data_IF_794693386631
#
_entry.id   IF_794693386631
#
_cell.length_a   1.000
_cell.length_b   1.000
_cell.length_c   1.000
_cell.angle_alpha   90.00
_cell.angle_beta   90.00
_cell.angle_gamma   90.00
#
_symmetry.space_group_name_H-M   'P 1'
#
loop_
_entity.id
_entity.type
_entity.pdbx_description
1 polymer ?
#
# COMPACT_ATOMS: atom_id res chain seq x y z
N UNK A 1 7.70 -47.67 51.21
CA UNK A 1 6.77 -45.91 51.33
C UNK A 1 7.72 -45.45 50.70
N UNK A 2 7.23 -45.42 49.13
CA UNK A 2 7.78 -44.63 48.11
C UNK A 2 6.65 -44.10 47.73
N UNK A 3 6.95 -42.61 48.29
CA UNK A 3 5.94 -41.19 47.58
C UNK A 3 6.89 -40.92 46.20
N UNK A 4 6.49 -41.25 45.32
CA UNK A 4 7.22 -40.19 43.96
C UNK A 4 5.95 -39.24 43.82
N UNK A 5 6.71 -38.24 44.23
CA UNK A 5 5.98 -36.42 44.06
C UNK A 5 6.17 -36.23 42.14
N UNK A 6 4.94 -36.41 41.77
CA UNK A 6 5.41 -36.05 40.32
C UNK A 6 4.82 -34.41 40.02
N UNK A 7 5.96 -34.04 39.77
CA UNK A 7 6.53 -32.38 39.58
C UNK A 7 5.00 -32.27 37.99
N UNK A 8 3.59 -31.83 38.12
CA UNK A 8 3.03 -31.31 37.23
C UNK A 8 3.68 -30.42 36.64
N UNK A 9 4.71 -30.48 35.75
CA UNK A 9 4.77 -29.67 34.80
C UNK A 9 3.55 -28.79 34.36
N UNK A 10 2.76 -27.78 34.53
CA UNK A 10 2.22 -27.03 34.01
C UNK A 10 2.77 -26.38 32.89
N UNK A 11 2.81 -27.00 31.30
CA UNK A 11 3.26 -26.51 30.61
C UNK A 11 2.06 -25.15 29.98
N UNK A 12 1.69 -24.13 30.64
CA UNK A 12 0.60 -23.27 30.37
C UNK A 12 1.12 -23.11 28.82
N UNK A 13 0.68 -23.74 27.62
CA UNK A 13 -0.07 -23.21 26.11
C UNK A 13 -0.50 -21.50 26.55
N UNK A 14 0.49 -20.75 26.05
CA UNK A 14 0.24 -19.72 26.08
C UNK A 14 -0.46 -19.85 24.36
N UNK A 15 -1.62 -19.35 24.32
CA UNK A 15 -2.37 -19.57 22.95
C UNK A 15 -1.20 -18.45 21.86
N UNK A 16 -0.51 -18.49 21.29
CA UNK A 16 0.13 -17.88 20.48
C UNK A 16 -0.83 -16.88 19.13
N UNK A 17 -1.24 -15.53 19.74
CA UNK A 17 -1.85 -15.14 18.44
C UNK A 17 -1.69 -14.95 17.35
N UNK A 18 -2.25 -15.44 15.99
CA UNK A 18 -2.26 -15.24 14.94
C UNK A 18 -2.08 -13.45 14.53
N UNK A 19 -3.44 -12.98 14.51
CA UNK A 19 -3.34 -11.83 14.43
C UNK A 19 -3.42 -10.48 15.87
N UNK A 20 -3.17 -9.20 14.96
CA UNK A 20 -3.41 -7.86 16.61
C UNK A 20 -4.50 -6.75 15.63
N UNK A 21 -5.17 -6.65 16.36
CA UNK A 21 -6.19 -5.13 15.97
C UNK A 21 -5.88 -3.72 17.22
N UNK A 22 -5.02 -2.88 16.80
CA UNK A 22 -5.19 -1.81 16.76
C UNK A 22 -5.42 -0.42 17.13
N UNK A 23 -5.92 0.15 17.27
CA UNK A 23 -6.91 1.38 16.94
C UNK A 23 -6.30 2.94 17.82
N UNK A 24 -6.43 3.80 17.12
CA UNK A 24 -6.48 5.42 17.57
C UNK A 24 -7.38 6.30 17.13
N UNK A 25 -8.39 6.26 18.34
CA UNK A 25 -8.34 6.34 19.92
C UNK A 25 -9.15 4.58 19.71
N UNK A 26 -9.04 4.53 21.79
CA UNK A 26 -8.92 3.05 21.47
C UNK A 26 -10.20 2.74 21.35
N UNK A 27 -11.48 3.93 21.59
CA UNK A 27 -12.68 3.47 20.91
C UNK A 27 -13.00 4.21 20.31
N UNK A 28 -13.73 3.23 18.83
CA UNK A 28 -13.79 4.04 17.62
C UNK A 28 -15.44 4.76 17.88
N UNK A 29 -15.86 5.61 17.17
CA UNK A 29 -16.67 6.50 16.65
C UNK A 29 -17.29 5.78 15.47
N UNK A 30 -18.45 5.54 15.03
CA UNK A 30 -19.07 5.26 13.97
C UNK A 30 -19.29 6.68 12.80
N UNK A 31 -19.35 7.85 13.52
CA UNK A 31 -19.39 8.79 12.60
C UNK A 31 -17.98 9.51 12.45
N UNK A 32 -17.01 9.02 12.72
CA UNK A 32 -15.61 9.74 12.13
C UNK A 32 -15.11 9.09 11.43
N UNK A 33 -14.59 9.61 10.39
CA UNK A 33 -13.60 8.85 9.32
C UNK A 33 -12.55 7.98 10.01
N UNK A 34 -12.21 6.90 9.23
CA UNK A 34 -11.48 5.84 9.91
C UNK A 34 -10.99 5.47 9.04
N UNK A 35 -9.77 5.55 9.18
CA UNK A 35 -8.30 4.71 8.04
C UNK A 35 -7.40 3.70 8.19
N UNK A 36 -7.80 2.70 7.78
CA UNK A 36 -8.07 1.38 8.18
C UNK A 36 -6.37 0.69 7.49
N UNK A 37 -5.30 0.34 8.36
CA UNK A 37 -4.20 -0.24 6.99
C UNK A 37 -3.81 -2.03 7.52
N UNK A 38 -4.24 -2.38 6.60
CA UNK A 38 -3.39 -4.49 7.42
C UNK A 38 -2.64 -4.72 6.80
N UNK A 39 -1.79 -4.77 7.59
CA UNK A 39 -0.55 -5.80 7.43
C UNK A 39 -0.65 -6.73 7.72
N UNK A 40 -0.07 -7.48 6.46
CA UNK A 40 0.16 -8.99 5.92
C UNK A 40 1.47 -9.82 6.81
N UNK A 41 1.74 -11.31 6.39
CA UNK A 41 2.87 -11.61 7.03
C UNK A 41 3.79 -11.39 6.33
N UNK A 42 5.26 -10.76 6.81
CA UNK A 42 6.18 -10.38 6.26
C UNK A 42 6.98 -11.72 5.39
N UNK A 43 7.11 -12.90 6.93
CA UNK A 43 7.79 -14.20 6.36
C UNK A 43 9.32 -13.73 6.54
N UNK A 44 9.97 -13.38 5.76
CA UNK A 44 11.43 -12.78 5.44
C UNK A 44 11.75 -11.72 5.34
N UNK A 45 10.57 -11.16 5.14
CA UNK A 45 10.71 -9.32 5.14
C UNK A 45 10.49 -9.12 6.84
N UNK A 46 10.46 -9.56 8.04
CA UNK A 46 9.88 -9.50 9.13
C UNK A 46 9.03 -8.77 9.34
N UNK A 47 8.95 -7.78 9.93
CA UNK A 47 7.80 -6.27 10.64
C UNK A 47 8.05 -5.12 9.23
N UNK A 48 8.34 -5.41 8.96
CA UNK A 48 8.83 -4.17 7.19
C UNK A 48 7.54 -3.97 6.89
N UNK A 49 6.30 -4.90 6.57
CA UNK A 49 5.02 -4.34 6.36
C UNK A 49 4.39 -3.69 7.57
N UNK A 50 4.17 -4.24 8.92
CA UNK A 50 3.86 -3.03 9.78
C UNK A 50 4.36 -2.09 10.21
N UNK A 51 5.92 -2.01 10.10
CA UNK A 51 6.65 -0.48 9.86
C UNK A 51 5.63 0.09 8.46
N UNK A 52 5.79 -0.30 7.79
CA UNK A 52 4.87 0.73 6.40
C UNK A 52 3.46 1.43 7.09
N UNK A 53 3.00 -0.07 7.63
CA UNK A 53 1.68 0.33 7.80
C UNK A 53 1.88 1.37 9.12
N UNK A 54 3.01 1.41 10.16
CA UNK A 54 2.77 2.24 11.41
C UNK A 54 3.39 3.94 10.67
N UNK A 55 3.96 3.66 9.97
CA UNK A 55 4.14 4.97 9.15
C UNK A 55 2.82 5.83 8.25
N UNK A 56 2.27 4.83 7.37
CA UNK A 56 1.45 5.33 7.05
C UNK A 56 -0.29 5.78 8.23
N UNK A 57 0.16 5.42 9.26
CA UNK A 57 -0.89 5.62 10.27
C UNK A 57 -0.25 7.22 11.05
N UNK A 58 0.94 7.17 11.04
CA UNK A 58 1.40 8.76 11.68
C UNK A 58 1.47 9.63 10.31
N UNK A 59 1.65 9.25 9.09
CA UNK A 59 1.18 10.41 8.13
C UNK A 59 0.10 11.16 8.05
N UNK A 60 -1.09 9.95 8.38
CA UNK A 60 -2.84 9.72 8.59
C UNK A 60 -3.03 11.14 9.71
N UNK A 61 -2.06 10.92 10.83
CA UNK A 61 -2.31 11.27 12.11
C UNK A 61 -1.92 12.99 12.02
N UNK A 62 -0.83 13.33 11.37
CA UNK A 62 -0.58 14.78 10.75
C UNK A 62 -1.06 15.30 10.01
N UNK A 63 -1.82 14.34 8.89
CA UNK A 63 -2.48 15.55 7.97
C UNK A 63 -3.88 15.36 8.22
N UNK A 64 -4.75 14.60 9.10
CA UNK A 64 -5.85 14.00 8.85
C UNK A 64 -5.94 13.66 10.59
N UNK A 65 -5.71 15.07 11.39
CA UNK A 65 -6.17 14.50 13.06
C UNK A 65 -7.20 14.66 13.66
N UNK A 66 -8.50 14.64 12.50
CA UNK A 66 -9.98 14.37 12.92
C UNK A 66 -10.27 13.04 12.88
N UNK A 67 -9.81 12.38 12.22
CA UNK A 67 -10.01 10.97 11.63
C UNK A 67 -8.95 9.84 12.36
N UNK A 68 -9.69 8.52 12.77
CA UNK A 68 -9.44 7.45 13.58
C UNK A 68 -8.65 6.91 12.57
N UNK A 69 -7.45 6.22 13.33
CA UNK A 69 -7.11 4.75 12.69
C UNK A 69 -6.86 3.81 13.07
N UNK A 70 -7.12 2.53 12.46
CA UNK A 70 -6.94 1.23 12.97
C UNK A 70 -5.81 0.23 11.93
N UNK A 71 -4.95 -0.34 12.69
CA UNK A 71 -4.13 -1.14 11.99
C UNK A 71 -4.61 -2.67 12.62
N UNK A 72 -4.43 -3.48 11.62
CA UNK A 72 -5.17 -4.92 11.35
C UNK A 72 -3.18 -5.38 11.45
N UNK A 73 -2.90 -6.39 11.88
CA UNK A 73 -1.71 -6.59 11.76
C UNK A 73 -1.76 -8.63 11.86
N UNK A 74 -1.04 -9.31 11.04
CA UNK A 74 -0.11 -10.58 11.27
C UNK A 74 0.82 -10.72 11.61
N UNK A 75 0.58 -11.36 13.17
CA UNK A 75 1.91 -11.30 13.95
C UNK A 75 3.29 -12.58 13.27
N UNK A 76 4.52 -11.74 13.07
CA UNK A 76 5.07 -12.14 12.61
C UNK A 76 6.19 -12.36 13.68
N UNK A 77 6.36 -11.53 15.09
CA UNK A 77 7.22 -12.35 15.99
C UNK A 77 6.33 -13.37 16.95
N UNK A 78 6.21 -11.97 17.82
CA UNK A 78 5.49 -12.42 19.32
C UNK A 78 4.37 -10.97 19.18
N UNK A 79 3.85 -11.19 19.95
CA UNK A 79 2.26 -10.34 20.32
C UNK A 79 2.95 -9.07 21.21
N UNK A 80 3.72 -9.77 22.10
CA UNK A 80 4.31 -8.76 22.94
C UNK A 80 5.27 -7.84 21.92
N UNK A 81 6.13 -7.88 21.21
CA UNK A 81 7.15 -7.58 20.61
C UNK A 81 6.21 -6.30 18.94
N UNK A 82 5.27 -6.85 18.99
CA UNK A 82 4.57 -6.33 17.53
C UNK A 82 3.48 -5.18 18.39
N UNK A 83 3.25 -5.68 19.60
CA UNK A 83 2.26 -4.58 20.42
C UNK A 83 2.74 -3.85 20.81
N UNK A 84 4.24 -3.87 21.35
CA UNK A 84 5.10 -3.29 21.50
C UNK A 84 5.17 -1.78 20.62
N UNK A 85 5.61 -2.41 19.51
CA UNK A 85 5.22 -1.19 18.20
C UNK A 85 4.32 -0.62 17.96
N UNK A 86 3.23 -1.07 18.44
CA UNK A 86 1.92 -0.22 17.99
C UNK A 86 1.69 0.80 18.98
N UNK A 87 2.12 0.14 20.62
CA UNK A 87 2.04 1.17 21.46
C UNK A 87 3.04 2.52 21.40
N UNK A 88 3.97 2.31 20.51
CA UNK A 88 4.91 3.17 20.85
C UNK A 88 4.99 4.29 19.65
N UNK A 89 3.47 3.79 18.55
CA UNK A 89 3.23 4.39 17.22
C UNK A 89 2.13 4.83 17.93
N UNK A 90 1.69 5.29 19.30
CA UNK A 90 0.43 5.93 20.22
C UNK A 90 -1.14 4.82 19.61
N UNK A 91 -0.83 3.73 19.10
CA UNK A 91 -1.95 2.79 18.91
C UNK A 91 -2.41 1.76 20.29
N UNK A 92 -3.71 1.32 20.61
CA UNK A 92 -3.38 1.03 21.54
C UNK A 92 -4.15 -0.70 21.04
N UNK A 93 -3.97 -1.54 21.89
CA UNK A 93 -4.28 -2.91 21.30
C UNK A 93 -5.25 -2.90 21.61
N UNK A 94 -6.27 -3.31 21.16
CA UNK A 94 -7.90 -3.86 20.88
C UNK A 94 -8.11 -5.31 21.03
N UNK A 95 -7.54 -5.99 20.42
CA UNK A 95 -7.76 -7.32 20.11
C UNK A 95 -6.37 -8.16 19.72
N UNK A 96 -6.61 -9.36 20.20
CA UNK A 96 -5.32 -10.18 19.96
C UNK A 96 -6.45 -11.72 19.94
N UNK A 97 -5.92 -11.96 18.32
CA UNK A 97 -6.62 -13.55 18.16
C UNK A 97 -5.49 -14.50 17.45
N UNK A 98 -6.37 -15.59 17.72
CA UNK A 98 -5.76 -16.87 17.92
C UNK A 98 -5.89 -17.07 16.37
N UNK A 99 -6.97 -17.25 16.11
CA UNK A 99 -7.30 -17.66 14.76
C UNK A 99 -6.61 -16.38 13.31
N UNK A 100 -5.89 -17.54 12.79
CA UNK A 100 -5.05 -17.20 11.07
C UNK A 100 -6.11 -15.63 10.58
N UNK A 101 -5.32 -14.94 10.52
CA UNK A 101 -6.06 -13.86 9.15
C UNK A 101 -6.10 -14.40 8.09
N UNK A 102 -7.55 -14.61 7.86
CA UNK A 102 -8.12 -15.24 6.30
C UNK A 102 -8.95 -14.35 5.67
N UNK A 103 -9.68 -14.03 4.38
CA UNK A 103 -10.67 -13.47 3.81
C UNK A 103 -11.93 -13.10 4.65
N UNK A 104 -12.09 -14.03 5.34
CA UNK A 104 -13.24 -14.07 6.26
C UNK A 104 -13.22 -13.65 7.58
N UNK A 105 -11.87 -13.72 8.39
CA UNK A 105 -11.83 -13.21 9.39
C UNK A 105 -11.64 -11.78 9.76
N UNK A 106 -11.08 -11.04 8.21
CA UNK A 106 -10.70 -9.89 8.04
C UNK A 106 -12.24 -9.18 7.57
N UNK A 107 -13.32 -9.95 7.32
CA UNK A 107 -14.19 -9.27 6.89
C UNK A 107 -14.99 -9.16 8.12
N UNK A 108 -14.81 -10.18 8.89
CA UNK A 108 -15.55 -10.20 10.64
C UNK A 108 -14.69 -9.22 11.39
N UNK A 109 -13.71 -8.79 11.31
CA UNK A 109 -13.24 -7.79 11.82
C UNK A 109 -13.27 -6.71 11.66
N UNK A 110 -13.53 -6.16 10.46
CA UNK A 110 -13.83 -4.91 9.71
C UNK A 110 -15.00 -4.90 9.95
N UNK A 111 -16.42 -5.55 10.45
CA UNK A 111 -17.49 -5.69 11.01
C UNK A 111 -17.60 -5.05 12.04
N UNK A 112 -16.64 -6.12 13.09
CA UNK A 112 -16.97 -5.37 14.47
C UNK A 112 -15.92 -4.25 14.72
N UNK A 113 -15.34 -3.75 14.06
CA UNK A 113 -15.00 -2.59 14.32
C UNK A 113 -16.37 -1.21 14.26
N UNK A 114 -17.22 -1.60 13.55
CA UNK A 114 -18.41 -0.57 13.39
C UNK A 114 -18.29 0.60 12.98
N UNK A 115 -16.97 0.53 12.04
CA UNK A 115 -16.65 2.00 11.23
C UNK A 115 -16.88 2.02 9.99
N UNK A 116 -16.68 2.82 9.08
CA UNK A 116 -16.48 3.05 7.71
C UNK A 116 -15.04 3.32 7.42
N UNK A 117 -14.57 2.46 6.36
CA UNK A 117 -13.27 2.93 5.84
C UNK A 117 -13.04 4.41 4.90
N UNK A 118 -12.68 5.44 5.49
CA UNK A 118 -12.28 6.26 4.74
C UNK A 118 -10.81 6.34 3.85
N UNK A 119 -9.50 5.32 3.98
CA UNK A 119 -8.92 4.69 3.49
C UNK A 119 -8.86 3.33 3.60
N UNK A 120 -8.41 2.37 3.03
CA UNK A 120 -8.05 0.86 3.29
C UNK A 120 -6.77 0.53 2.19
N UNK A 121 -6.08 0.64 3.69
CA UNK A 121 -4.65 0.21 2.73
C UNK A 121 -3.79 -1.36 3.01
N UNK A 122 -3.62 -1.96 2.31
CA UNK A 122 -2.93 -3.21 2.54
C UNK A 122 -0.82 -3.27 2.20
N UNK A 123 -0.63 -4.10 3.27
CA UNK A 123 0.66 -3.96 3.03
C UNK A 123 1.10 -5.14 3.20
N UNK A 124 1.48 -5.78 2.24
CA UNK A 124 2.09 -7.18 2.50
C UNK A 124 2.63 -7.77 1.19
N UNK A 125 2.96 -9.03 1.07
CA UNK A 125 2.99 -10.07 -0.26
C UNK A 125 1.74 -9.95 -1.04
N UNK A 126 1.84 -10.00 -2.22
CA UNK A 126 1.16 -10.25 -3.67
C UNK A 126 1.78 -10.94 -4.68
N UNK A 127 0.84 -11.80 -5.60
CA UNK A 127 1.39 -12.32 -6.70
C UNK A 127 0.54 -11.60 -7.50
N UNK A 128 0.61 -12.31 -8.91
CA UNK A 128 -0.38 -11.81 -9.99
C UNK A 128 -1.37 -12.88 -10.07
N UNK A 129 -1.53 -14.05 -9.52
CA UNK A 129 -2.56 -14.42 -9.57
C UNK A 129 -3.19 -14.96 -8.29
N UNK A 130 -2.68 -15.28 -7.04
CA UNK A 130 -3.66 -16.22 -5.77
C UNK A 130 -3.96 -14.67 -4.99
N UNK A 131 -4.00 -13.20 -5.18
CA UNK A 131 -4.12 -12.65 -4.56
C UNK A 131 -3.38 -11.91 -3.20
N UNK A 132 -3.67 -10.90 -2.53
CA UNK A 132 -2.96 -10.61 -1.21
C UNK A 132 -2.92 -11.61 -0.06
N UNK A 133 -1.38 -11.83 0.47
CA UNK A 133 -1.06 -12.99 1.15
C UNK A 133 -1.73 -11.91 2.60
N UNK A 134 -2.61 -12.77 3.46
CA UNK A 134 -3.10 -12.01 5.05
C UNK A 134 -2.01 -12.99 6.06
N UNK A 135 -2.14 -14.33 5.74
CA UNK A 135 -0.97 -14.95 7.39
C UNK A 135 0.15 -15.88 6.28
N UNK A 136 -0.54 -17.35 6.30
CA UNK A 136 0.27 -17.82 5.24
C UNK A 136 0.40 -17.56 3.82
N UNK A 137 0.93 -18.74 3.31
CA UNK A 137 1.10 -18.74 1.61
C UNK A 137 -0.53 -18.92 1.15
N UNK A 138 -1.26 -19.55 1.97
CA UNK A 138 -2.78 -20.26 1.38
C UNK A 138 -3.87 -19.12 1.97
N UNK A 139 -3.56 -18.65 3.36
CA UNK A 139 -4.65 -17.47 3.52
C UNK A 139 -4.20 -16.42 3.18
N UNK A 140 -5.21 -16.39 1.95
CA UNK A 140 -4.96 -15.05 0.97
C UNK A 140 -6.20 -14.24 0.99
N UNK A 141 -6.46 -13.05 0.65
CA UNK A 141 -7.30 -12.42 0.10
C UNK A 141 -7.33 -12.25 -1.76
N UNK A 142 -8.49 -13.72 -2.02
CA UNK A 142 -7.94 -13.73 -3.27
C UNK A 142 -9.51 -12.47 -4.29
N UNK A 143 -8.99 -12.47 -5.31
CA UNK A 143 -10.10 -11.35 -5.80
C UNK A 143 -11.34 -12.44 -6.40
N UNK A 144 -11.70 -13.76 -6.23
CA UNK A 144 -12.46 -14.64 -6.82
C UNK A 144 -13.54 -15.20 -5.31
N UNK A 145 -12.77 -14.80 -4.21
CA UNK A 145 -13.47 -15.46 -3.14
C UNK A 145 -14.72 -14.24 -2.74
N UNK A 146 -15.61 -14.68 -2.32
CA UNK A 146 -16.56 -14.08 -1.53
C UNK A 146 -16.74 -12.95 -0.71
N UNK A 147 -15.95 -13.59 0.13
CA UNK A 147 -14.90 -12.32 1.54
C UNK A 147 -14.49 -11.51 0.69
N UNK A 148 -13.68 -11.41 -0.63
CA UNK A 148 -13.41 -10.00 -0.85
C UNK A 148 -14.41 -8.93 -1.96
N UNK A 149 -15.30 -9.84 -2.02
CA UNK A 149 -16.51 -8.80 -2.54
C UNK A 149 -17.35 -8.09 -1.36
N UNK A 150 -17.20 -8.95 -0.04
CA UNK A 150 -17.90 -8.13 1.36
C UNK A 150 -17.17 -7.05 1.49
N UNK A 151 -15.80 -6.90 0.95
CA UNK A 151 -14.93 -5.56 1.93
C UNK A 151 -15.57 -4.57 1.59
N UNK A 152 -15.98 -4.46 0.28
CA UNK A 152 -16.88 -2.88 -0.09
C UNK A 152 -17.62 -2.44 0.66
N UNK A 153 -18.45 -3.03 1.20
CA UNK A 153 -19.51 -2.89 2.24
C UNK A 153 -18.90 -1.74 3.99
N UNK A 154 -17.92 -2.11 3.85
CA UNK A 154 -17.18 -1.08 5.11
C UNK A 154 -16.11 0.09 4.66
N UNK A 155 -16.45 0.31 3.36
CA UNK A 155 -15.77 1.65 2.73
C UNK A 155 -17.18 2.70 2.64
N UNK A 156 -16.73 3.58 3.20
CA UNK A 156 -17.33 5.43 2.70
C UNK A 156 -17.22 5.46 1.79
N UNK A 157 -18.32 6.44 0.93
CA UNK A 157 -18.68 6.69 -0.62
C UNK A 157 -17.58 7.57 -1.04
N UNK A 158 -16.62 8.37 -0.02
CA UNK A 158 -15.84 8.89 -0.91
C UNK A 158 -14.47 8.43 -0.83
N UNK A 159 -14.55 7.02 0.38
CA UNK A 159 -12.91 6.26 0.53
C UNK A 159 -11.96 6.00 -1.04
N UNK A 160 -10.58 5.63 -0.45
CA UNK A 160 -10.59 4.93 -1.64
C UNK A 160 -9.57 3.31 -1.10
N UNK A 161 -9.07 2.51 -1.43
CA UNK A 161 -8.08 1.52 -1.26
C UNK A 161 -6.47 1.49 -2.18
N UNK A 162 -5.64 1.15 -1.13
CA UNK A 162 -4.04 0.91 -1.65
C UNK A 162 -3.44 -0.92 -1.90
N UNK A 163 -3.48 -1.38 -2.50
CA UNK A 163 -2.67 -2.87 -2.15
C UNK A 163 -1.35 -2.57 -2.64
N UNK A 164 -0.25 -1.90 -1.35
CA UNK A 164 1.16 -2.09 -1.19
C UNK A 164 1.32 -2.87 -1.46
N UNK A 165 1.56 -3.81 -3.05
CA UNK A 165 2.29 -5.19 -3.01
C UNK A 165 2.70 -5.21 -4.01
N UNK A 166 3.39 -6.59 -4.82
CA UNK A 166 3.77 -6.68 -5.64
C UNK A 166 2.75 -7.45 -7.02
N UNK A 167 2.26 -7.02 -8.08
CA UNK A 167 1.61 -7.42 -9.20
C UNK A 167 0.48 -7.29 -8.74
N UNK A 168 -0.51 -6.13 -7.68
CA UNK A 168 -1.42 -5.73 -7.47
C UNK A 168 -2.78 -5.36 -8.58
N UNK A 169 -2.12 -4.69 -9.59
CA UNK A 169 -3.03 -4.08 -10.57
C UNK A 169 -3.57 -5.28 -11.44
N UNK A 170 -2.96 -6.06 -11.46
CA UNK A 170 -3.19 -6.95 -12.71
C UNK A 170 -5.14 -8.09 -12.58
N UNK A 171 -5.22 -8.59 -11.17
CA UNK A 171 -6.06 -8.78 -10.98
C UNK A 171 -7.23 -8.15 -9.96
N UNK A 172 -6.27 -8.01 -8.69
CA UNK A 172 -6.93 -7.08 -7.61
C UNK A 172 -7.41 -5.74 -7.45
N UNK A 173 -6.79 -4.89 -7.47
CA UNK A 173 -7.38 -3.72 -7.69
C UNK A 173 -8.02 -3.33 -8.85
N UNK A 174 -7.94 -3.64 -10.17
CA UNK A 174 -9.39 -3.41 -10.96
C UNK A 174 -10.59 -4.46 -10.95
N UNK A 175 -10.39 -5.48 -9.81
CA UNK A 175 -11.20 -6.47 -9.63
C UNK A 175 -12.12 -5.59 -7.99
N UNK A 176 -11.29 -5.36 -7.16
CA UNK A 176 -11.56 -5.16 -5.99
C UNK A 176 -12.68 -3.41 -7.00
N UNK A 177 -11.89 -2.52 -7.45
CA UNK A 177 -12.63 -1.22 -7.53
C UNK A 177 -13.88 -1.25 -8.55
N UNK A 178 -14.03 -2.29 -9.18
CA UNK A 178 -15.51 -2.83 -9.56
C UNK A 178 -16.36 -3.72 -8.61
N UNK A 179 -16.10 -4.69 -7.53
CA UNK A 179 -16.55 -5.45 -6.61
C UNK A 179 -17.44 -4.45 -5.44
N UNK A 180 -16.13 -3.05 -5.19
CA UNK A 180 -16.55 -2.50 -3.94
C UNK A 180 -16.84 -1.14 -4.79
N UNK A 181 -17.11 -0.68 -5.53
CA UNK A 181 -17.34 0.38 -6.27
C UNK A 181 -16.96 1.95 -5.59
N UNK A 182 -15.15 1.71 -5.52
CA UNK A 182 -14.52 2.65 -5.36
C UNK A 182 -12.69 2.81 -5.73
N UNK A 183 -12.62 3.95 -5.68
CA UNK A 183 -11.05 4.00 -6.13
C UNK A 183 -10.45 2.88 -5.64
N UNK A 184 -9.31 2.01 -6.41
CA UNK A 184 -8.68 1.40 -6.00
C UNK A 184 -6.98 1.16 -6.76
N UNK A 185 -5.81 1.38 -5.91
CA UNK A 185 -4.34 1.47 -6.14
C UNK A 185 -3.89 -0.01 -6.14
N UNK A 186 -3.32 -0.22 -7.40
CA UNK A 186 -2.18 -1.71 -7.46
C UNK A 186 -0.80 -1.10 -8.19
N UNK A 187 0.09 -2.19 -7.76
CA UNK A 187 1.35 -2.34 -8.94
C UNK A 187 1.11 -3.06 -9.72
N UNK A 188 1.73 -3.09 -11.01
CA UNK A 188 2.14 -3.75 -12.08
C UNK A 188 3.20 -4.55 -12.07
N UNK A 189 4.17 -3.98 -11.31
CA UNK A 189 5.42 -4.03 -10.87
C UNK A 189 5.80 -4.54 -9.64
N UNK A 190 6.94 -5.43 -9.17
CA UNK A 190 7.20 -5.70 -7.94
C UNK A 190 7.28 -4.35 -6.95
N UNK A 191 7.00 -4.62 -6.11
CA UNK A 191 6.93 -3.59 -4.87
C UNK A 191 8.51 -3.91 -3.72
N UNK A 192 9.22 -2.93 -3.62
CA UNK A 192 9.61 -2.94 -2.89
C UNK A 192 9.90 -1.68 -1.33
N UNK A 193 10.92 -2.35 -0.56
CA UNK A 193 10.67 -1.36 0.92
C UNK A 193 11.95 -0.21 0.35
N UNK A 194 11.44 1.25 0.49
CA UNK A 194 12.73 2.41 0.84
C UNK A 194 12.18 3.01 2.07
N UNK A 195 13.93 2.96 2.37
CA UNK A 195 14.20 4.07 3.57
C UNK A 195 14.64 5.25 3.31
N UNK A 196 14.07 6.21 3.98
CA UNK A 196 14.67 7.75 4.12
C UNK A 196 16.44 7.61 4.53
N UNK A 197 17.28 8.05 3.32
CA UNK A 197 18.08 8.42 3.44
C UNK A 197 18.94 9.66 3.93
N UNK A 198 20.17 10.07 4.70
CA UNK A 198 20.92 11.30 5.10
C UNK A 198 20.93 12.28 4.36
N UNK A 199 20.63 12.04 2.73
CA UNK A 199 20.53 13.36 1.90
C UNK A 199 18.98 13.98 1.83
N UNK A 200 18.27 12.77 2.66
CA UNK A 200 16.34 13.53 2.49
C UNK A 200 16.09 12.81 1.49
N UNK A 201 16.51 11.62 0.64
CA UNK A 201 15.59 11.13 -0.24
C UNK A 201 15.29 9.35 -0.16
N UNK A 202 14.34 9.18 -0.64
CA UNK A 202 13.95 7.90 -0.69
C UNK A 202 14.70 7.06 -1.45
N UNK A 203 15.69 5.85 -1.16
CA UNK A 203 16.05 4.46 -1.94
C UNK A 203 15.32 3.38 -1.70
N UNK A 204 15.90 2.41 -2.55
CA UNK A 204 15.23 1.40 -2.32
C UNK A 204 16.64 0.45 -1.05
N UNK A 205 15.95 -0.63 -0.23
CA UNK A 205 17.05 -0.67 0.90
C UNK A 205 17.98 -2.30 0.30
N UNK A 206 17.82 -2.67 -0.80
CA UNK A 206 18.26 -3.31 -1.41
C UNK A 206 20.20 -3.10 -1.81
N UNK A 207 21.24 -3.60 -1.48
CA UNK A 207 22.17 -2.92 -1.73
C UNK A 207 22.43 -2.80 -3.03
N UNK A 208 23.00 -1.99 -2.98
CA UNK A 208 23.54 -1.35 -4.67
C UNK A 208 22.55 -0.56 -5.46
N UNK A 209 21.29 -0.30 -4.71
CA UNK A 209 20.22 0.26 -5.12
C UNK A 209 20.06 1.74 -4.61
N UNK A 210 21.34 2.11 -3.55
CA UNK A 210 21.75 3.51 -3.11
C UNK A 210 23.06 3.96 -2.93
N UNK A 211 23.27 5.60 -3.29
CA UNK A 211 24.62 5.48 -2.87
C UNK A 211 25.26 4.68 -1.56
N UNK A 212 26.97 4.16 -1.81
CA UNK A 212 27.39 3.91 -0.86
C UNK A 212 27.50 4.81 -0.10
N UNK A 213 28.04 6.21 -0.17
CA UNK A 213 27.97 7.23 1.06
C UNK A 213 26.90 7.84 1.47
N UNK A 214 25.79 6.98 1.50
CA UNK A 214 24.62 7.37 2.81
C UNK A 214 24.29 6.14 3.40
N UNK A 215 23.71 6.51 4.33
CA UNK A 215 23.19 5.79 5.79
C UNK A 215 21.64 6.14 5.44
N UNK A 216 21.12 5.31 6.44
CA UNK A 216 19.50 5.50 6.65
C UNK A 216 19.14 6.57 7.54
N UNK A 217 18.64 7.58 7.45
CA UNK A 217 18.49 8.23 8.33
C UNK A 217 17.67 7.94 10.02
N UNK A 218 18.53 8.25 10.89
CA UNK A 218 18.01 7.63 12.36
C UNK A 218 16.89 8.49 12.83
N UNK A 219 16.65 9.73 12.08
CA UNK A 219 15.32 10.48 12.48
C UNK A 219 15.03 11.60 11.45
N UNK A 220 13.99 11.82 11.53
CA UNK A 220 13.46 13.16 10.27
C UNK A 220 12.26 13.93 10.95
N UNK A 221 12.17 15.28 10.78
CA UNK A 221 10.96 15.98 10.38
C UNK A 221 10.79 15.92 9.47
N UNK A 222 10.89 15.42 8.07
CA UNK A 222 10.49 16.05 7.25
C UNK A 222 8.90 14.76 6.16
N UNK A 223 8.64 14.15 7.27
CA UNK A 223 7.80 12.80 7.07
C UNK A 223 6.61 13.76 7.31
N UNK A 224 6.55 14.07 9.01
CA UNK A 224 5.26 14.56 9.96
C UNK A 224 6.03 16.04 10.73
N UNK A 225 4.92 16.63 10.87
CA UNK A 225 5.22 17.67 11.72
C UNK A 225 6.13 17.75 13.18
N UNK A 226 5.72 16.22 14.04
CA UNK A 226 6.50 15.81 14.90
C UNK A 226 7.83 15.30 14.71
N UNK A 227 8.77 14.78 15.19
CA UNK A 227 9.93 14.43 14.81
C UNK A 227 9.77 12.77 14.79
N UNK A 228 10.33 12.48 14.12
CA UNK A 228 10.12 10.64 14.29
C UNK A 228 11.63 10.12 13.95
N UNK A 229 11.19 8.96 14.85
CA UNK A 229 12.27 8.05 15.17
C UNK A 229 12.31 7.23 14.10
N UNK A 230 13.42 7.09 12.77
CA UNK A 230 13.59 6.29 12.07
C UNK A 230 14.48 5.11 12.02
N UNK A 231 15.36 5.34 12.85
CA UNK A 231 16.35 4.36 13.64
C UNK A 231 15.60 2.50 13.42
N UNK A 232 16.34 1.34 13.03
CA UNK A 232 16.06 0.24 13.05
C UNK A 232 14.78 0.31 12.05
N UNK A 233 14.93 1.23 10.83
CA UNK A 233 14.50 0.88 9.36
C UNK A 233 12.62 1.65 9.72
N UNK A 234 12.10 1.96 11.21
CA UNK A 234 11.09 2.17 11.29
C UNK A 234 10.21 3.54 10.24
N UNK A 235 11.31 4.03 9.50
CA UNK A 235 10.50 4.90 8.55
C UNK A 235 10.80 4.13 6.95
N UNK A 236 9.84 3.25 7.14
CA UNK A 236 9.88 2.59 5.58
C UNK A 236 8.38 2.56 4.97
N UNK A 237 8.78 3.00 3.50
CA UNK A 237 7.21 2.87 2.88
C UNK A 237 8.18 1.88 1.72
N UNK A 238 6.69 1.02 1.23
CA UNK A 238 7.04 0.19 0.09
C UNK A 238 6.36 1.06 -1.41
N UNK A 239 6.74 0.68 -2.63
CA UNK A 239 6.63 1.80 -3.61
C UNK A 239 7.57 0.56 -4.73
N UNK A 240 6.28 0.97 -5.76
CA UNK A 240 6.59 -0.51 -6.93
C UNK A 240 8.25 -0.22 -7.63
N UNK A 241 8.83 -0.80 -7.71
CA UNK A 241 10.02 -1.09 -8.71
C UNK A 241 10.12 -0.19 -10.51
N UNK A 242 11.10 0.10 -10.63
CA UNK A 242 11.10 0.19 -12.37
C UNK A 242 11.61 -0.45 -12.83
N UNK A 243 11.23 -1.72 -12.09
CA UNK A 243 11.40 -2.72 -13.85
C UNK A 243 10.76 -3.60 -13.64
N UNK A 244 10.51 -5.02 -14.78
CA UNK A 244 9.40 -5.77 -15.22
C UNK A 244 9.58 -6.65 -13.75
N UNK A 245 8.62 -7.56 -13.55
CA UNK A 245 8.39 -8.01 -12.05
C UNK A 245 7.99 -10.09 -12.48
N UNK A 246 8.93 -10.58 -12.29
CA UNK A 246 8.93 -12.26 -12.56
C UNK A 246 9.43 -12.78 -11.45
N UNK A 247 7.91 -13.56 -11.37
CA UNK A 247 7.63 -14.23 -10.56
C UNK A 247 8.01 -16.10 -10.55
N UNK A 248 7.00 -17.18 -9.55
CA UNK A 248 6.94 -17.97 -9.63
C UNK A 248 5.71 -18.36 -10.67
N UNK A 249 4.94 -17.30 -10.89
CA UNK A 249 3.82 -17.46 -11.99
C UNK A 249 4.39 -16.80 -13.35
N UNK A 250 5.10 -16.26 -13.31
CA UNK A 250 6.06 -16.45 -14.75
C UNK A 250 6.57 -14.46 -15.09
N UNK A 251 6.83 -14.63 -16.59
CA UNK A 251 7.17 -13.36 -17.12
C UNK A 251 6.40 -11.98 -17.19
N UNK A 252 6.20 -10.84 -16.65
CA UNK A 252 5.40 -9.97 -16.90
C UNK A 252 6.24 -8.83 -18.20
N UNK A 253 6.15 -8.99 -18.56
CA UNK A 253 6.98 -7.99 -19.85
C UNK A 253 6.51 -6.01 -19.95
N UNK A 254 5.49 -6.35 -19.53
CA UNK A 254 5.17 -5.14 -19.26
C UNK A 254 4.37 -4.41 -17.97
N UNK A 255 4.60 -3.41 -17.41
CA UNK A 255 4.38 -3.06 -16.14
C UNK A 255 4.40 -1.23 -16.01
N UNK A 256 4.25 -0.58 -14.86
CA UNK A 256 4.77 0.67 -14.18
C UNK A 256 5.48 0.47 -13.63
N UNK A 257 5.97 1.86 -13.04
CA UNK A 257 6.79 2.18 -11.95
C UNK A 257 6.53 2.76 -10.52
N UNK A 258 5.22 2.26 -10.57
CA UNK A 258 4.40 3.05 -9.84
C UNK A 258 2.81 3.03 -9.55
N UNK A 259 2.22 2.97 -8.40
CA UNK A 259 0.70 2.28 -8.38
C UNK A 259 -0.30 2.83 -9.33
N UNK A 260 -1.15 2.31 -10.40
CA UNK A 260 -2.59 2.91 -10.84
C UNK A 260 -3.10 2.70 -9.98
N UNK A 261 -4.36 3.70 -9.97
CA UNK A 261 -5.56 3.70 -9.54
C UNK A 261 -6.70 3.60 -10.68
N UNK A 262 -7.41 2.22 -10.39
CA UNK A 262 -8.43 2.15 -11.01
C UNK A 262 -9.92 2.64 -10.05
N UNK A 263 -11.26 2.59 -11.11
CA UNK A 263 -12.38 3.09 -10.77
C UNK A 263 -13.26 2.49 -11.62
N UNK A 264 -14.82 2.25 -11.13
CA UNK A 264 -15.91 2.45 -11.90
C UNK A 264 -16.09 3.77 -13.06
N UNK A 265 -15.91 4.85 -12.59
CA UNK A 265 -16.10 6.04 -12.65
C UNK A 265 -14.57 6.89 -12.68
N UNK A 266 -14.14 7.29 -13.72
CA UNK A 266 -13.22 8.37 -13.66
C UNK A 266 -13.11 9.89 -13.16
N UNK A 267 -14.63 9.78 -13.02
CA UNK A 267 -14.62 11.13 -11.83
C UNK A 267 -14.46 10.61 -10.10
N UNK A 268 -14.06 9.45 -10.26
CA UNK A 268 -13.89 9.18 -8.83
C UNK A 268 -12.25 9.65 -8.58
N UNK A 269 -11.54 9.54 -9.60
CA UNK A 269 -9.65 9.48 -9.88
C UNK A 269 -9.44 10.47 -8.86
N UNK A 270 -10.05 11.93 -9.82
CA UNK A 270 -8.93 12.78 -9.05
C UNK A 270 -9.12 13.55 -7.20
N UNK A 271 -10.15 13.32 -6.89
CA UNK A 271 -9.96 12.89 -5.14
C UNK A 271 -8.92 11.53 -4.69
N UNK A 272 -9.27 11.02 -5.68
CA UNK A 272 -8.69 9.36 -5.23
C UNK A 272 -7.03 9.64 -5.23
N UNK A 273 -6.83 10.34 -6.12
CA UNK A 273 -4.82 10.30 -6.54
C UNK A 273 -4.61 11.60 -5.49
N UNK A 274 -5.19 12.58 -5.48
CA UNK A 274 -4.85 13.72 -4.36
C UNK A 274 -5.25 13.12 -3.01
N UNK A 275 -5.81 11.82 -2.60
CA UNK A 275 -6.25 11.53 -1.16
C UNK A 275 -4.70 10.75 -0.99
N UNK A 276 -4.77 9.86 -1.94
CA UNK A 276 -3.68 9.25 -1.64
C UNK A 276 -2.06 10.08 -1.88
N UNK A 277 -1.92 10.46 -2.66
CA UNK A 277 -0.71 11.47 -2.65
C UNK A 277 -0.63 12.15 -0.94
N UNK A 278 -1.55 12.70 -0.56
CA UNK A 278 -1.70 13.34 0.95
C UNK A 278 -1.34 12.14 1.64
N UNK A 279 -1.58 11.23 1.80
CA UNK A 279 -1.60 10.16 2.72
C UNK A 279 -0.11 9.39 2.49
N UNK A 280 0.68 9.70 1.33
CA UNK A 280 2.12 9.03 1.29
C UNK A 280 2.91 9.18 1.83
N UNK A 281 3.55 8.34 2.52
CA UNK A 281 5.28 9.25 2.87
C UNK A 281 5.93 9.90 1.89
N UNK A 282 5.76 11.24 1.75
CA UNK A 282 6.83 11.84 0.82
C UNK A 282 7.81 13.03 1.35
N UNK A 283 8.90 13.26 0.56
CA UNK A 283 9.91 14.26 1.14
C UNK A 283 9.22 15.64 1.26
N UNK A 284 8.31 16.04 0.88
CA UNK A 284 7.16 17.05 0.42
C UNK A 284 6.30 16.69 0.93
N UNK A 285 5.87 16.97 2.17
CA UNK A 285 4.49 17.05 2.92
C UNK A 285 3.53 17.87 2.57
N UNK A 286 2.47 17.15 2.20
CA UNK A 286 1.58 17.96 1.23
C UNK A 286 0.34 17.77 2.87
N UNK A 287 -0.35 19.57 3.12
CA UNK A 287 -1.44 20.02 3.97
C UNK A 287 -2.55 20.62 2.77
N UNK A 288 -3.84 20.87 3.39
CA UNK A 288 -4.63 21.63 3.06
C UNK A 288 -4.13 23.06 2.39
N UNK A 289 -3.30 23.52 2.81
CA UNK A 289 -2.82 24.44 2.30
C UNK A 289 -1.62 24.61 1.16
N UNK A 290 -0.88 23.37 1.17
CA UNK A 290 0.20 23.30 0.60
C UNK A 290 -0.17 24.14 -1.19
N UNK A 291 1.44 24.86 -1.74
CA UNK A 291 0.90 24.87 -2.79
C UNK A 291 0.94 24.39 -3.92
N UNK A 292 0.78 24.21 -5.12
CA UNK A 292 0.85 23.02 -6.13
C UNK A 292 1.84 23.14 -6.83
N UNK A 293 3.15 23.89 -6.69
CA UNK A 293 4.14 23.12 -6.67
C UNK A 293 4.79 22.17 -5.59
N UNK A 294 4.18 22.23 -4.38
CA UNK A 294 4.70 21.35 -2.84
C UNK A 294 3.79 19.92 -3.52
N UNK A 295 2.47 20.04 -4.22
CA UNK A 295 2.12 19.28 -4.87
C UNK A 295 2.56 18.22 -5.98
N UNK A 296 3.22 18.70 -7.14
CA UNK A 296 3.98 18.44 -7.79
C UNK A 296 5.36 17.50 -7.63
N UNK A 297 5.97 18.30 -6.54
CA UNK A 297 7.49 17.18 -5.63
C UNK A 297 6.24 16.60 -5.33
N UNK A 298 5.24 16.03 -3.88
CA UNK A 298 4.71 15.03 -3.55
C UNK A 298 4.17 14.42 -4.49
N UNK A 299 3.58 14.39 -5.67
CA UNK A 299 2.94 13.20 -6.47
C UNK A 299 4.20 13.05 -7.23
N UNK A 300 5.63 13.07 -7.58
CA UNK A 300 6.63 13.00 -8.19
C UNK A 300 7.24 11.90 -7.64
N UNK A 301 6.93 12.07 -5.88
CA UNK A 301 8.03 11.03 -4.78
C UNK A 301 7.28 9.97 -5.20
N UNK A 302 6.17 9.43 -5.36
CA UNK A 302 5.49 8.60 -5.34
C UNK A 302 4.90 7.55 -7.15
N UNK A 303 4.83 8.62 -7.91
CA UNK A 303 4.79 8.42 -9.16
C UNK A 303 6.05 8.43 -10.32
N UNK A 304 7.41 8.94 -9.93
CA UNK A 304 8.60 9.23 -10.26
C UNK A 304 9.25 7.82 -9.91
N UNK A 305 10.51 7.14 -10.51
CA UNK A 305 11.34 6.16 -10.27
C UNK A 305 12.38 6.47 -9.28
N UNK A 306 12.67 5.56 -8.28
CA UNK A 306 13.85 6.15 -7.81
C UNK A 306 14.77 4.81 -7.64
N UNK A 307 16.24 5.54 -7.87
CA UNK A 307 17.27 5.08 -9.08
C UNK A 307 18.66 5.41 -7.79
N UNK A 308 19.51 4.62 -8.10
CA UNK A 308 20.90 5.36 -7.26
C UNK A 308 21.57 6.57 -7.31
N UNK A 309 20.95 6.83 -8.45
CA UNK A 309 21.67 8.27 -9.21
C UNK A 309 20.70 9.36 -8.89
N UNK A 310 19.84 9.16 -8.79
CA UNK A 310 18.19 10.08 -8.67
C UNK A 310 18.31 10.86 -10.00
N UNK A 311 18.59 10.54 -11.29
CA UNK A 311 18.56 11.29 -12.59
C UNK A 311 17.50 10.91 -13.29
N UNK A 312 16.75 9.89 -13.17
CA UNK A 312 15.17 9.42 -13.16
C UNK A 312 14.36 10.29 -12.48
N UNK A 313 14.24 10.51 -11.38
CA UNK A 313 13.58 10.77 -10.65
C UNK A 313 13.48 12.33 -11.11
N UNK A 314 14.85 13.01 -11.00
CA UNK A 314 14.73 14.36 -11.35
C UNK A 314 14.29 15.05 -12.70
N UNK A 315 15.06 14.19 -13.70
CA UNK A 315 14.02 14.60 -15.26
C UNK A 315 12.36 14.26 -14.63
N UNK A 316 11.75 13.14 -14.43
CA UNK A 316 10.63 12.89 -14.45
C UNK A 316 9.93 14.03 -13.52
N UNK A 317 10.66 14.41 -12.68
CA UNK A 317 9.81 15.91 -11.40
C UNK A 317 9.86 16.82 -12.37
N UNK A 318 11.00 16.84 -13.08
CA UNK A 318 11.36 18.23 -14.28
C UNK A 318 9.67 18.69 -14.98
N UNK A 319 10.04 17.11 -15.60
CA UNK A 319 8.74 16.88 -16.69
C UNK A 319 6.97 17.13 -15.92
N UNK A 320 7.07 16.86 -14.80
CA UNK A 320 5.49 17.15 -13.92
C UNK A 320 5.31 18.28 -14.00
N UNK A 321 6.40 19.42 -12.80
CA UNK A 321 7.03 20.77 -12.79
C UNK A 321 6.08 21.37 -14.42
N UNK A 322 7.30 21.39 -15.66
CA UNK A 322 6.66 21.81 -16.74
C UNK A 322 5.12 21.30 -17.58
N UNK A 323 4.46 20.48 -16.86
CA UNK A 323 3.23 20.09 -17.37
C UNK A 323 3.59 19.05 -18.59
N UNK A 324 4.21 18.34 -18.92
CA UNK A 324 4.50 18.31 -20.10
C UNK A 324 3.54 16.84 -20.26
N UNK A 325 2.89 15.69 -19.36
CA UNK A 325 1.65 15.28 -19.46
C UNK A 325 0.66 15.48 -19.55
N UNK A 326 0.20 17.25 -19.81
CA UNK A 326 -0.74 18.00 -20.81
C UNK A 326 -0.79 17.81 -22.63
N UNK A 327 0.80 17.56 -22.73
CA UNK A 327 0.81 17.99 -24.06
C UNK A 327 1.62 16.34 -24.80
N UNK A 328 2.19 16.22 -23.74
CA UNK A 328 2.87 14.30 -24.21
C UNK A 328 1.59 13.35 -23.36
N UNK A 329 0.90 12.48 -23.86
CA UNK A 329 0.26 11.64 -23.72
C UNK A 329 0.68 10.66 -23.47
N UNK A 330 1.87 10.09 -24.08
CA UNK A 330 2.02 9.14 -24.15
C UNK A 330 3.85 9.17 -22.73
N UNK A 331 4.02 9.84 -22.26
CA UNK A 331 5.02 10.28 -21.33
C UNK A 331 5.23 8.90 -20.35
N UNK A 332 6.37 8.58 -20.14
CA UNK A 332 6.57 7.54 -19.23
C UNK A 332 8.36 7.59 -18.74
N UNK A 333 8.49 7.30 -17.22
CA UNK A 333 9.39 6.92 -17.20
C UNK A 333 9.98 5.95 -16.58
N UNK A 334 8.88 4.61 -16.47
CA UNK A 334 9.10 3.23 -16.43
C UNK A 334 10.32 2.79 -17.95
N UNK A 335 11.62 2.29 -16.69
CA UNK A 335 12.58 1.52 -17.76
C UNK A 335 12.06 0.63 -18.89
N UNK A 336 11.24 -0.18 -18.71
CA UNK A 336 10.73 -1.55 -19.37
C UNK A 336 9.16 -0.50 -20.53
N UNK A 337 8.78 -1.88 -20.99
CA UNK A 337 7.16 -0.95 -21.44
C UNK A 337 6.26 -0.82 -20.81
N UNK A 338 6.20 0.40 -21.02
CA UNK A 338 4.84 0.52 -20.16
C UNK A 338 3.29 0.11 -20.36
N UNK A 339 2.50 -0.24 -19.59
CA UNK A 339 1.30 -1.16 -19.91
C UNK A 339 0.00 -0.23 -20.30
N UNK A 340 -1.10 -0.54 -21.17
CA UNK A 340 -1.35 0.38 -21.69
C UNK A 340 -2.80 0.53 -20.87
N UNK A 341 -3.43 1.23 -19.89
CA UNK A 341 -4.76 0.71 -19.61
C UNK A 341 -5.82 2.07 -19.36
N UNK A 342 -6.97 2.09 -19.58
CA UNK A 342 -7.79 3.00 -18.49
C UNK A 342 -8.23 3.12 -17.14
N UNK A 343 -8.89 3.35 -17.00
CA UNK A 343 -9.82 3.71 -15.09
C UNK A 343 -9.90 2.44 -14.59
N UNK A 344 -10.75 1.38 -16.10
CA UNK A 344 -11.35 0.47 -15.53
C UNK A 344 -10.45 -1.12 -15.59
N UNK A 345 -9.81 -1.11 -16.49
CA UNK A 345 -9.57 -2.40 -17.35
C UNK A 345 -8.15 -1.84 -18.06
N UNK A 346 -7.06 -2.92 -18.53
CA UNK A 346 -5.68 -2.54 -19.23
C UNK A 346 -5.92 -3.70 -20.37
N UNK A 347 -5.12 -3.22 -21.62
CA UNK A 347 -5.33 -3.58 -22.96
C UNK A 347 -4.44 -4.77 -23.14
N UNK A 348 -3.77 -5.68 -21.79
CA UNK A 348 -3.08 -6.86 -21.49
C UNK A 348 -3.93 -7.35 -20.58
N UNK A 349 -3.99 -8.62 -21.19
CA UNK A 349 -4.65 -9.64 -20.02
C UNK A 349 -3.34 -10.50 -19.55
N UNK A 350 -3.39 -11.25 -18.40
CA UNK A 350 -2.45 -12.77 -17.71
C UNK A 350 -3.30 -13.85 -18.01
N UNK A 351 -3.16 -14.61 -19.13
CA UNK A 351 -3.77 -15.79 -18.95
C UNK A 351 -2.17 -17.29 -18.71
N UNK A 352 -3.08 -17.53 -17.50
CA UNK A 352 -2.55 -19.12 -17.07
C UNK A 352 -3.25 -20.19 -17.60
N UNK A 353 -1.64 -21.14 -17.68
CA UNK A 353 -2.13 -23.08 -18.33
C UNK A 353 -3.21 -23.11 -17.09
N UNK A 354 -4.51 -24.14 -17.83
CA UNK A 354 -5.22 -24.32 -16.38
C UNK A 354 -4.67 -25.11 -15.83
N UNK A 355 -4.38 -24.76 -14.64
CA UNK A 355 -3.94 -25.80 -14.19
C UNK A 355 -4.02 -25.18 -12.22
N UNK A 356 -5.24 -25.19 -11.86
CA UNK A 356 -4.90 -24.91 -10.34
C UNK A 356 -4.42 -25.74 -9.53
N UNK A 357 -3.26 -26.24 -9.87
CA UNK A 357 -2.03 -27.09 -8.80
C UNK A 357 -1.15 -26.17 -8.43
N UNK A 358 -0.89 -25.95 -6.88
CA UNK A 358 -0.76 -25.04 -6.31
C UNK A 358 0.84 -24.64 -6.16
N UNK A 359 1.38 -25.01 -7.33
CA UNK A 359 2.53 -25.03 -7.27
C UNK A 359 3.64 -24.54 -8.50
N UNK A 360 2.77 -23.66 -9.30
CA UNK A 360 3.38 -22.64 -10.16
C UNK A 360 1.97 -22.53 -11.35
N UNK A 361 1.52 -21.76 -11.76
CA UNK A 361 0.69 -21.75 -12.85
C UNK A 361 1.25 -20.85 -13.75
N UNK A 362 2.36 -21.31 -14.73
CA UNK A 362 2.64 -20.44 -16.17
C UNK A 362 2.25 -19.77 -16.88
N UNK A 363 1.84 -18.26 -16.34
CA UNK A 363 1.18 -17.29 -17.14
C UNK A 363 2.30 -16.07 -17.69
N UNK A 364 1.43 -15.88 -18.75
CA UNK A 364 1.79 -14.75 -20.15
C UNK A 364 0.95 -13.63 -20.00
N UNK A 365 1.50 -12.37 -20.11
CA UNK A 365 1.02 -11.08 -20.72
C UNK A 365 0.54 -11.46 -21.88
N UNK A 366 -0.59 -11.36 -22.22
CA UNK A 366 -1.41 -11.45 -24.45
C UNK A 366 -2.09 -9.77 -24.15
N UNK A 367 -1.66 -9.36 -25.10
CA UNK A 367 -2.34 -8.45 -25.85
C UNK A 367 -3.75 -8.61 -26.24
N UNK A 368 -4.39 -7.78 -26.24
CA UNK A 368 -5.30 -7.31 -26.61
C UNK A 368 -6.18 -6.59 -27.72
N UNK A 369 -5.22 -5.48 -27.39
CA UNK A 369 -5.17 -4.51 -28.42
C UNK A 369 -3.83 -3.88 -28.54
N UNK A 370 -3.74 -3.01 -29.41
CA UNK A 370 -2.53 -2.49 -29.82
C UNK A 370 -2.56 -0.77 -29.24
N UNK A 371 -1.77 -0.46 -28.58
CA UNK A 371 -1.82 0.94 -27.88
C UNK A 371 -0.43 1.29 -26.95
N UNK A 372 -0.15 2.46 -27.29
CA UNK A 372 0.78 3.28 -26.13
C UNK A 372 -0.13 3.47 -24.79
N UNK A 373 0.90 3.24 -23.65
CA UNK A 373 0.78 3.83 -22.62
C UNK A 373 0.16 5.31 -22.20
N UNK A 374 -0.62 5.42 -21.90
CA UNK A 374 -1.30 7.08 -21.80
C UNK A 374 -0.92 6.92 -19.88
N UNK A 375 -0.47 5.65 -19.22
CA UNK A 375 -1.00 6.20 -17.59
C UNK A 375 -0.55 6.87 -16.70
N UNK A 376 0.71 7.05 -17.08
CA UNK A 376 1.95 8.03 -16.35
C UNK A 376 1.10 9.19 -16.65
N UNK A 377 0.54 9.87 -17.61
CA UNK A 377 -0.14 11.43 -18.02
C UNK A 377 -1.55 11.36 -17.33
N UNK A 378 -2.13 10.44 -17.42
CA UNK A 378 -3.55 10.50 -17.26
C UNK A 378 -3.86 10.28 -15.81
N UNK A 379 -2.85 9.47 -15.00
CA UNK A 379 -2.99 10.02 -13.52
C UNK A 379 -2.09 10.94 -12.76
N UNK A 380 -1.32 11.84 -13.58
CA UNK A 380 -1.17 13.03 -13.24
C UNK A 380 -1.98 14.23 -13.46
N UNK A 381 -3.04 13.78 -14.53
CA UNK A 381 -3.82 15.04 -14.59
C UNK A 381 -5.48 14.74 -14.00
N UNK A 382 -5.47 13.31 -13.32
CA UNK A 382 -6.23 13.41 -12.47
C UNK A 382 -6.22 13.90 -10.88
N UNK A 383 -4.33 13.57 -10.80
CA UNK A 383 -3.94 14.14 -9.17
C UNK A 383 -4.33 15.76 -9.40
N UNK A 384 -3.68 16.43 -10.78
CA UNK A 384 -3.62 18.08 -10.65
C UNK A 384 -5.25 18.86 -10.72
N UNK A 385 -5.89 17.37 -11.52
CA UNK A 385 -7.67 17.99 -11.14
C UNK A 385 -7.97 17.84 -10.26
N UNK A 386 -7.38 17.06 -9.23
CA UNK A 386 -8.30 16.82 -7.88
C UNK A 386 -7.62 17.63 -6.76
N UNK A 387 -6.40 18.24 -7.25
CA UNK A 387 -5.47 19.47 -6.66
C UNK A 387 -6.31 20.92 -6.76
N UNK A 388 -6.75 20.98 -8.07
CA UNK A 388 -7.12 22.30 -8.61
C UNK A 388 -8.62 22.32 -8.05
N UNK A 389 -9.41 21.10 -7.90
CA UNK A 389 -10.65 21.09 -7.08
C UNK A 389 -10.82 20.76 -5.61
N UNK A 390 -9.88 20.86 -5.19
CA UNK A 390 -9.76 21.09 -3.75
C UNK A 390 -9.52 22.26 -3.54
N UNK A 391 -8.67 23.17 -3.89
CA UNK A 391 -8.32 24.78 -4.08
C UNK A 391 -9.51 25.72 -4.16
N UNK A 392 -10.56 25.17 -5.38
CA UNK A 392 -11.59 25.48 -5.54
C UNK A 392 -13.02 25.38 -4.22
N UNK A 393 -12.50 24.76 -3.70
CA UNK A 393 -13.44 23.89 -2.88
C UNK A 393 -14.70 23.23 -2.96
N UNK A 394 -14.18 22.51 -4.56
CA UNK A 394 -15.78 21.64 -4.83
C UNK A 394 -15.00 19.91 -4.14
N UNK A 395 -14.07 19.76 -3.68
CA UNK A 395 -14.25 18.44 -2.80
C UNK A 395 -13.65 18.75 -1.40
N UNK A 396 -13.75 17.52 -0.58
CA UNK A 396 -13.47 17.82 1.22
C UNK A 396 -12.96 16.65 1.19
N UNK A 397 -12.04 16.98 1.97
CA UNK A 397 -10.70 15.67 2.04
C UNK A 397 -11.03 14.59 3.59
#
# INVERSE_FOLDING_TARGET
MLALLSAALLVSAQNASAFLVATEPARLNPSVPTDIFVAGLGVNQGTQFLQSAILGAKISRDRFPQRQRVIISALNDSVGYESGLLEKAGLQSRKADDDHLTGDRLVATLESLGVKARSLQFYGHSNTYNGFRLQTKYKRLDHDDEAFAKIGRFMDSKSFAVFHSCNSAWFLAPTAAKLWNRPVFGSFAGSNFQNLMTDGNWYYNDPGLYPSNLNWKNTTTQLTKASLSCGDGRCVRLKPVNHNYYDSFGRFEKGLGFYKGFAPSASMLPQAVLHFTMMTPTTTPMTLQSSREDFAKAIADWMCPSDRSHDKYDACLAAIQNEEFKSKPNLSFYENTSIACDHISCNTAVKCKAFKVVFSVPCKTVELREGRSTVFSDQLKYGFQGFDQLSRGEISL
#
